data_IF_924942260526
#
_entry.id   IF_924942260526
#
_cell.length_a   1.000
_cell.length_b   1.000
_cell.length_c   1.000
_cell.angle_alpha   90.00
_cell.angle_beta   90.00
_cell.angle_gamma   90.00
#
_symmetry.space_group_name_H-M   'P 1'
#
loop_
_entity.id
_entity.type
_entity.pdbx_description
1 polymer ?
#
# COMPACT_ATOMS: atom_id res chain seq x y z
N UNK A 1 -26.27 7.21 10.99
CA UNK A 1 -25.05 7.28 9.93
C UNK A 1 -25.23 7.06 8.86
N UNK A 2 -25.72 7.81 7.86
CA UNK A 2 -25.52 8.04 6.60
C UNK A 2 -24.26 6.95 5.87
N UNK A 3 -24.19 5.84 4.99
CA UNK A 3 -23.40 4.74 4.62
C UNK A 3 -23.27 5.37 2.94
N UNK A 4 -22.29 5.91 2.56
CA UNK A 4 -21.55 6.35 1.18
C UNK A 4 -22.43 4.85 0.62
N UNK A 5 -23.14 5.20 -0.65
CA UNK A 5 -23.36 3.84 -1.55
C UNK A 5 -22.78 4.09 -2.51
N UNK A 6 -22.23 4.88 -3.45
CA UNK A 6 -21.43 4.61 -4.33
C UNK A 6 -19.84 4.18 -4.01
N UNK A 7 -19.69 3.60 -2.98
CA UNK A 7 -18.48 2.24 -2.60
C UNK A 7 -19.53 1.08 -3.64
N UNK A 8 -18.62 0.08 -4.31
CA UNK A 8 -19.28 -0.77 -4.76
C UNK A 8 -18.70 -2.20 -3.52
N UNK A 9 -19.75 -2.92 -3.50
CA UNK A 9 -19.40 -3.97 -2.61
C UNK A 9 -18.11 -4.80 -3.22
N UNK A 10 -17.00 -5.49 -2.67
CA UNK A 10 -15.75 -6.00 -3.19
C UNK A 10 -16.04 -7.43 -3.28
N UNK A 11 -15.27 -8.06 -4.32
CA UNK A 11 -15.65 -9.52 -4.43
C UNK A 11 -14.96 -10.49 -3.38
N UNK A 12 -14.16 -9.68 -2.60
CA UNK A 12 -13.53 -10.53 -1.91
C UNK A 12 -14.26 -10.66 -0.93
N UNK A 13 -14.25 -11.94 -0.30
CA UNK A 13 -15.52 -12.61 0.50
C UNK A 13 -14.53 -12.55 2.36
N UNK A 14 -15.29 -12.00 3.26
CA UNK A 14 -14.94 -12.08 4.13
C UNK A 14 -14.72 -13.08 4.94
N UNK A 15 -14.88 -13.35 6.14
CA UNK A 15 -14.86 -14.19 7.73
C UNK A 15 -13.12 -15.27 7.68
N UNK A 16 -13.50 -15.97 8.61
CA UNK A 16 -12.17 -17.11 9.29
C UNK A 16 -11.55 -18.05 8.18
N UNK A 17 -12.97 -18.74 7.29
CA UNK A 17 -12.57 -19.54 6.48
C UNK A 17 -12.02 -19.52 5.23
N UNK A 18 -12.55 -17.76 4.85
CA UNK A 18 -12.41 -17.34 3.45
C UNK A 18 -11.20 -17.16 3.75
N UNK A 19 -10.39 -16.50 5.15
CA UNK A 19 -8.86 -15.98 5.81
C UNK A 19 -7.73 -17.24 5.41
N UNK A 20 -8.62 -18.27 6.15
CA UNK A 20 -7.71 -19.70 5.98
C UNK A 20 -7.65 -20.15 4.97
N UNK A 21 -8.58 -19.79 3.90
CA UNK A 21 -8.45 -20.75 2.77
C UNK A 21 -7.64 -19.68 1.86
N UNK A 22 -7.20 -18.15 1.74
CA UNK A 22 -6.54 -17.23 1.39
C UNK A 22 -4.86 -17.64 2.03
N UNK A 23 -5.34 -18.09 3.17
CA UNK A 23 -3.67 -18.20 3.75
C UNK A 23 -2.78 -19.44 2.71
N UNK A 24 -3.68 -20.51 3.19
CA UNK A 24 -3.18 -21.83 2.40
C UNK A 24 -2.67 -22.04 0.98
N UNK A 25 -3.90 -20.81 -0.02
CA UNK A 25 -3.57 -20.46 -1.42
C UNK A 25 -2.20 -19.59 -1.17
N UNK A 26 -1.99 -18.77 -0.26
CA UNK A 26 -0.61 -18.28 -0.48
C UNK A 26 0.40 -19.22 -0.07
N UNK A 27 0.47 -19.98 0.60
CA UNK A 27 1.26 -20.60 1.09
C UNK A 27 1.88 -21.85 -0.08
N UNK A 28 0.82 -22.45 -0.88
CA UNK A 28 0.92 -23.42 -1.45
C UNK A 28 1.55 -22.55 -2.84
N UNK A 29 1.47 -21.61 -3.24
CA UNK A 29 1.65 -21.41 -4.97
C UNK A 29 2.20 -19.93 -5.03
N UNK A 30 2.19 -19.22 -3.86
CA UNK A 30 2.80 -17.74 -4.06
C UNK A 30 4.23 -17.58 -3.04
N UNK A 31 3.98 -18.62 -2.17
CA UNK A 31 5.35 -17.98 -0.71
C UNK A 31 6.61 -18.43 -1.35
N UNK A 32 6.94 -19.29 -1.96
CA UNK A 32 8.19 -19.54 -3.07
C UNK A 32 8.51 -18.54 -3.06
N UNK A 33 7.57 -17.83 -4.35
CA UNK A 33 8.16 -16.41 -5.35
C UNK A 33 8.12 -15.08 -4.19
N UNK A 34 7.70 -15.13 -3.01
CA UNK A 34 7.07 -14.03 -2.09
C UNK A 34 8.50 -13.06 -2.10
N UNK A 35 9.78 -13.50 -1.86
CA UNK A 35 10.91 -12.03 -1.60
C UNK A 35 11.27 -11.36 -2.34
N UNK A 36 10.84 -12.19 -4.23
CA UNK A 36 11.48 -12.18 -5.12
C UNK A 36 10.26 -11.09 -5.94
N UNK A 37 8.84 -11.33 -5.85
CA UNK A 37 7.77 -10.97 -6.46
C UNK A 37 6.56 -10.60 -5.96
N UNK A 38 6.72 -10.31 -4.67
CA UNK A 38 5.77 -9.31 -3.92
C UNK A 38 5.44 -8.19 -4.40
N UNK A 39 6.34 -7.38 -5.34
CA UNK A 39 6.04 -6.34 -5.20
C UNK A 39 5.75 -6.27 -6.90
N UNK A 40 5.49 -7.50 -7.64
CA UNK A 40 5.20 -7.39 -9.16
C UNK A 40 3.97 -7.30 -9.20
N UNK A 41 3.01 -6.45 -10.02
CA UNK A 41 1.63 -6.32 -9.84
C UNK A 41 0.98 -7.57 -11.11
N UNK A 42 1.84 -8.18 -11.63
CA UNK A 42 1.58 -9.51 -12.73
C UNK A 42 1.67 -10.58 -11.92
N UNK A 43 2.23 -10.87 -10.00
CA UNK A 43 2.67 -12.12 -10.15
C UNK A 43 1.40 -12.25 -8.89
N UNK A 44 0.89 -13.49 -8.64
CA UNK A 44 0.17 -13.85 -7.25
C UNK A 44 1.13 -14.05 -5.87
N UNK A 45 2.38 -13.21 -5.95
CA UNK A 45 3.50 -13.95 -4.82
C UNK A 45 2.90 -12.73 -3.50
N UNK A 46 1.73 -11.92 -3.56
CA UNK A 46 1.30 -11.36 -2.49
C UNK A 46 0.42 -11.96 -1.24
N UNK A 47 0.52 -12.27 0.10
CA UNK A 47 -0.27 -12.86 0.27
C UNK A 47 -1.81 -12.18 0.52
N UNK A 48 -2.02 -11.46 0.50
CA UNK A 48 -3.55 -10.52 0.40
C UNK A 48 -4.31 -10.35 1.57
N UNK A 49 -3.67 -10.50 2.67
CA UNK A 49 -4.20 -10.85 4.14
C UNK A 49 -4.79 -9.67 4.43
N UNK A 50 -4.29 -8.53 4.64
CA UNK A 50 -4.83 -6.98 5.19
C UNK A 50 -5.71 -7.01 5.23
N UNK A 51 -6.86 -7.09 4.49
CA UNK A 51 -8.57 -6.82 5.14
C UNK A 51 -8.83 -8.01 5.79
N UNK A 52 -7.68 -9.43 6.22
CA UNK A 52 -8.69 -10.29 7.05
C UNK A 52 -8.34 -9.50 8.32
N UNK A 53 -6.73 -9.15 8.38
CA UNK A 53 -6.15 -8.48 9.81
C UNK A 53 -6.58 -7.70 10.04
N UNK A 54 -7.44 -6.84 9.11
CA UNK A 54 -7.89 -5.21 9.79
C UNK A 54 -9.46 -5.47 10.15
N UNK A 55 -10.31 -6.79 9.82
CA UNK A 55 -11.10 -6.92 10.41
C UNK A 55 -11.36 -7.87 11.44
N UNK A 56 -10.40 -8.49 12.08
CA UNK A 56 -9.68 -9.27 12.91
C UNK A 56 -10.31 -10.67 12.74
N UNK A 57 -10.61 -11.16 11.37
CA UNK A 57 -11.12 -12.47 10.84
C UNK A 57 -9.80 -12.98 10.74
N UNK A 58 -8.87 -13.40 11.06
CA UNK A 58 -7.71 -14.24 11.17
C UNK A 58 -6.89 -13.53 12.06
N UNK A 59 -6.10 -14.05 13.13
CA UNK A 59 -4.91 -13.29 13.89
C UNK A 59 -3.65 -13.28 13.30
N UNK A 60 -3.01 -12.39 13.24
CA UNK A 60 -1.10 -12.34 13.32
C UNK A 60 -0.62 -13.45 13.75
N UNK A 61 -0.56 -13.94 14.59
CA UNK A 61 -0.28 -15.15 15.35
C UNK A 61 -0.60 -16.66 14.34
N UNK A 62 -1.95 -16.97 14.64
CA UNK A 62 -2.05 -17.87 13.68
C UNK A 62 -1.22 -18.12 12.13
N UNK A 63 -0.91 -16.92 11.83
CA UNK A 63 -0.38 -16.74 10.31
C UNK A 63 0.87 -17.00 10.44
N UNK A 64 1.79 -16.64 11.72
CA UNK A 64 2.94 -16.54 12.03
C UNK A 64 3.03 -18.40 13.02
N UNK A 65 2.28 -18.63 12.89
CA UNK A 65 2.43 -20.27 13.43
C UNK A 65 2.02 -21.18 12.12
N UNK A 66 1.02 -20.88 11.41
CA UNK A 66 1.37 -21.57 9.80
C UNK A 66 2.42 -21.16 9.10
N UNK A 67 2.65 -20.44 9.44
CA UNK A 67 4.32 -20.04 8.71
C UNK A 67 5.21 -20.57 8.84
N UNK A 68 5.50 -20.84 10.60
CA UNK A 68 6.26 -21.38 11.06
C UNK A 68 7.03 -23.21 10.79
N UNK A 69 5.27 -23.91 11.27
CA UNK A 69 4.74 -25.20 10.10
C UNK A 69 5.48 -25.31 8.95
N UNK A 70 5.13 -24.47 8.25
CA UNK A 70 5.43 -24.84 6.46
C UNK A 70 6.65 -24.24 6.74
N UNK A 71 7.31 -23.51 7.05
CA UNK A 71 8.97 -23.54 6.81
C UNK A 71 10.01 -24.49 7.78
N UNK A 72 9.10 -24.98 8.60
CA UNK A 72 9.67 -26.12 9.84
C UNK A 72 10.63 -25.13 10.81
N UNK A 73 10.98 -24.12 11.08
CA UNK A 73 11.65 -23.06 11.86
C UNK A 73 11.07 -23.58 13.21
N UNK A 74 12.09 -22.87 14.45
CA UNK A 74 12.31 -23.30 15.60
C UNK A 74 12.65 -21.48 16.18
N UNK A 75 12.58 -21.42 17.63
CA UNK A 75 14.04 -20.34 17.95
C UNK A 75 14.85 -19.98 18.01
N UNK A 76 15.72 -22.00 18.22
CA UNK A 76 16.96 -21.98 17.71
C UNK A 76 17.58 -21.83 16.54
N UNK A 77 16.64 -20.95 15.56
CA UNK A 77 17.19 -20.45 14.45
C UNK A 77 17.74 -19.18 14.56
N UNK A 78 17.53 -18.67 15.45
CA UNK A 78 17.25 -17.35 15.62
C UNK A 78 18.96 -16.66 15.70
N UNK A 79 19.54 -15.92 14.80
CA UNK A 79 21.00 -15.60 15.21
C UNK A 79 21.16 -14.21 15.96
N UNK A 80 21.07 -14.37 17.12
CA UNK A 80 21.39 -13.42 18.10
C UNK A 80 22.35 -11.97 17.68
N UNK A 81 23.46 -12.10 17.16
CA UNK A 81 24.55 -11.15 16.52
C UNK A 81 24.13 -10.65 15.26
N UNK A 82 22.97 -10.57 14.68
CA UNK A 82 22.10 -10.46 13.66
C UNK A 82 20.54 -9.26 14.36
N UNK A 83 20.63 -8.99 15.50
CA UNK A 83 19.62 -8.79 16.14
C UNK A 83 19.34 -7.38 15.38
N UNK A 84 17.58 -7.51 14.57
CA UNK A 84 17.42 -6.01 13.86
C UNK A 84 17.81 -6.10 12.96
N UNK A 85 18.29 -6.76 12.43
CA UNK A 85 18.85 -6.75 10.96
C UNK A 85 17.82 -7.20 9.81
N UNK A 86 17.02 -6.75 8.98
CA UNK A 86 16.03 -7.36 7.98
C UNK A 86 16.59 -8.69 7.45
N UNK A 87 17.46 -9.03 7.70
CA UNK A 87 18.11 -10.41 6.53
C UNK A 87 19.30 -11.50 7.79
N UNK A 88 18.90 -12.34 8.27
CA UNK A 88 19.98 -13.23 9.03
C UNK A 88 18.98 -13.28 10.26
N UNK A 89 18.13 -12.33 10.84
CA UNK A 89 17.89 -12.18 12.27
C UNK A 89 17.11 -13.37 12.57
N UNK A 90 15.85 -14.09 11.78
CA UNK A 90 14.99 -14.98 12.02
C UNK A 90 16.37 -16.11 11.69
N UNK A 91 16.83 -16.31 11.22
CA UNK A 91 17.63 -17.58 10.66
C UNK A 91 16.46 -18.80 9.83
N UNK A 92 15.68 -17.63 8.84
CA UNK A 92 14.52 -18.48 7.99
C UNK A 92 15.09 -18.48 6.87
N UNK A 93 14.26 -19.07 6.24
CA UNK A 93 14.39 -18.77 4.40
C UNK A 93 14.28 -17.24 4.00
N UNK A 94 14.79 -16.43 2.64
CA UNK A 94 14.36 -15.07 2.46
C UNK A 94 12.73 -14.72 2.33
N UNK A 95 12.22 -15.91 1.98
CA UNK A 95 10.40 -15.96 1.99
C UNK A 95 10.35 -15.35 3.57
N UNK A 96 10.40 -16.05 4.83
CA UNK A 96 10.23 -16.17 6.18
C UNK A 96 10.68 -15.15 6.14
N UNK A 97 11.83 -14.52 6.06
CA UNK A 97 12.23 -13.03 6.71
C UNK A 97 11.67 -12.40 6.26
N UNK A 98 11.24 -12.03 5.00
CA UNK A 98 10.83 -11.04 4.16
C UNK A 98 9.31 -10.66 4.46
N UNK A 99 8.69 -11.88 4.42
CA UNK A 99 7.23 -11.59 5.70
C UNK A 99 6.79 -11.25 6.99
N UNK A 100 7.98 -11.83 7.49
CA UNK A 100 7.96 -11.73 9.37
C UNK A 100 8.55 -10.15 9.41
N UNK A 101 9.27 -9.91 8.32
CA UNK A 101 9.63 -8.09 8.14
C UNK A 101 8.11 -7.27 7.75
N UNK A 102 7.54 -7.69 7.25
CA UNK A 102 6.09 -6.76 6.67
C UNK A 102 5.04 -7.47 7.76
N UNK A 103 4.70 -8.40 8.59
CA UNK A 103 4.02 -9.01 9.55
C UNK A 103 4.07 -8.53 10.68
N UNK A 104 5.41 -8.65 11.11
CA UNK A 104 5.91 -7.76 12.40
C UNK A 104 6.53 -6.72 12.29
N UNK A 105 7.65 -6.44 11.80
CA UNK A 105 8.30 -4.96 11.62
C UNK A 105 7.42 -3.71 11.18
N UNK A 106 6.69 -4.00 10.19
CA UNK A 106 6.91 -3.32 9.63
C UNK A 106 4.59 -2.47 10.60
N UNK A 107 4.26 -3.84 10.25
CA UNK A 107 2.86 -3.57 11.50
C UNK A 107 3.11 -3.42 12.50
N UNK A 108 3.92 -3.55 13.58
CA UNK A 108 3.79 -3.01 14.74
C UNK A 108 4.47 -1.34 14.84
N UNK A 109 5.52 -0.98 14.09
CA UNK A 109 5.47 0.10 14.11
C UNK A 109 4.88 1.27 13.83
N UNK A 110 3.41 0.42 12.69
CA UNK A 110 2.26 1.49 12.70
C UNK A 110 1.53 1.57 13.97
N UNK A 111 1.48 0.49 14.20
CA UNK A 111 0.35 0.37 15.96
C UNK A 111 0.62 1.24 16.49
N UNK A 112 2.28 1.33 17.01
CA UNK A 112 3.22 1.98 18.21
C UNK A 112 2.78 3.50 17.82
N UNK A 113 3.11 3.62 15.84
CA UNK A 113 2.83 5.25 15.76
C UNK A 113 1.26 5.86 16.29
N UNK A 114 0.65 4.95 15.51
CA UNK A 114 -0.54 5.51 15.89
C UNK A 114 -1.30 5.49 17.51
N UNK A 115 -0.30 4.94 18.79
CA UNK A 115 -0.85 4.81 19.86
C UNK A 115 0.30 5.91 20.45
N UNK A 116 0.91 6.23 20.40
CA UNK A 116 1.94 7.22 21.11
C UNK A 116 2.33 8.49 20.16
N UNK A 117 1.56 9.18 19.12
CA UNK A 117 1.24 9.77 18.83
C UNK A 117 -0.42 10.39 18.11
N UNK A 118 -0.82 11.52 19.27
CA UNK A 118 -1.96 11.71 18.89
C UNK A 118 -2.00 12.51 17.39
N UNK A 119 -1.59 13.15 16.46
CA UNK A 119 -0.85 13.52 15.68
C UNK A 119 -0.83 12.62 14.22
N UNK A 120 -0.80 11.51 15.13
CA UNK A 120 -0.31 10.38 13.52
C UNK A 120 -1.10 9.83 12.33
N UNK A 121 -1.97 10.98 12.54
CA UNK A 121 -3.07 11.23 10.87
C UNK A 121 -2.57 12.71 10.32
N UNK A 122 -2.14 13.71 10.67
CA UNK A 122 -1.77 15.15 10.41
C UNK A 122 -0.50 15.24 9.96
N UNK A 123 -0.45 15.89 9.04
CA UNK A 123 1.12 16.62 8.16
C UNK A 123 2.39 16.70 9.20
N UNK A 124 2.01 17.42 10.00
CA UNK A 124 3.11 17.91 11.26
C UNK A 124 3.83 16.92 12.00
N UNK A 125 3.40 15.17 11.84
CA UNK A 125 3.81 14.04 11.93
C UNK A 125 4.79 13.36 11.37
N UNK A 126 4.89 14.19 9.97
CA UNK A 126 6.46 13.76 9.27
C UNK A 126 7.34 14.29 9.69
N UNK A 127 8.27 13.43 9.49
CA UNK A 127 10.01 13.91 9.88
C UNK A 127 10.31 15.47 9.24
N UNK A 128 11.43 15.77 10.02
CA UNK A 128 11.31 17.91 10.04
C UNK A 128 12.04 17.51 8.86
N UNK A 129 13.11 17.13 7.85
CA UNK A 129 13.34 16.47 7.12
C UNK A 129 12.82 16.65 6.00
N UNK A 130 11.81 16.07 5.99
CA UNK A 130 10.29 15.89 5.07
C UNK A 130 9.73 16.84 4.81
N UNK A 131 9.43 17.31 6.02
CA UNK A 131 8.27 18.80 6.23
C UNK A 131 9.28 19.94 5.45
N UNK A 132 10.43 19.99 5.75
CA UNK A 132 11.64 20.81 5.24
C UNK A 132 11.16 20.71 3.89
N UNK A 133 11.59 19.52 3.28
CA UNK A 133 11.89 19.99 1.72
C UNK A 133 10.95 19.73 0.66
N UNK A 134 9.47 19.12 1.40
CA UNK A 134 8.06 19.40 0.76
C UNK A 134 7.56 21.10 1.14
N UNK A 135 8.26 21.79 1.76
CA UNK A 135 8.05 23.11 2.14
C UNK A 135 8.63 24.15 0.99
N UNK A 136 10.14 23.46 0.76
CA UNK A 136 11.08 24.12 -0.15
C UNK A 136 10.45 23.94 -1.55
N UNK A 137 9.69 22.98 -1.66
CA UNK A 137 9.29 22.54 -3.30
C UNK A 137 7.90 22.97 -3.55
N UNK A 138 7.48 23.61 -1.98
CA UNK A 138 5.25 23.93 -2.62
C UNK A 138 5.19 24.93 -3.35
N UNK A 139 6.00 25.87 -3.91
CA UNK A 139 5.95 26.64 -5.22
C UNK A 139 6.46 26.09 -6.34
N UNK A 140 6.94 24.99 -6.72
CA UNK A 140 7.58 24.37 -7.76
C UNK A 140 6.29 24.44 -8.65
N UNK A 141 6.03 24.65 -9.81
CA UNK A 141 5.60 24.39 -10.94
C UNK A 141 5.02 22.86 -11.49
N UNK A 142 3.64 22.61 -11.91
CA UNK A 142 3.06 21.09 -11.57
C UNK A 142 2.81 21.76 -13.00
N UNK A 143 2.92 20.56 -14.41
CA UNK A 143 2.70 19.94 -14.94
C UNK A 143 0.57 20.12 -15.50
N UNK A 144 0.61 19.13 -14.40
CA UNK A 144 -0.66 18.58 -14.32
C UNK A 144 -1.40 18.87 -12.79
N UNK A 145 -2.70 19.59 -12.50
CA UNK A 145 -3.30 19.45 -10.68
C UNK A 145 -4.70 19.04 -11.26
N UNK A 146 -4.69 17.45 -10.75
CA UNK A 146 -6.24 16.83 -10.48
C UNK A 146 -6.86 17.12 -9.39
N UNK A 147 -8.09 17.72 -9.57
CA UNK A 147 -8.81 16.99 -8.08
C UNK A 147 -9.41 15.95 -7.98
N UNK A 148 -9.65 16.50 -6.42
CA UNK A 148 -10.18 14.64 -5.72
C UNK A 148 -11.07 13.79 -6.83
N UNK A 149 -12.13 14.85 -7.19
CA UNK A 149 -13.04 14.06 -7.89
C UNK A 149 -12.20 12.98 -9.62
N UNK A 150 -11.47 14.20 -9.96
CA UNK A 150 -11.02 13.45 -11.11
C UNK A 150 -9.68 12.36 -10.99
N UNK A 151 -9.42 12.07 -9.72
CA UNK A 151 -8.23 11.27 -8.70
C UNK A 151 -9.36 10.46 -8.68
N UNK A 152 -10.62 10.64 -7.94
CA UNK A 152 -11.37 9.57 -7.42
C UNK A 152 -12.26 8.92 -8.81
N UNK A 153 -12.06 9.43 -9.80
CA UNK A 153 -12.91 8.10 -11.12
C UNK A 153 -11.82 8.14 -12.11
N UNK A 154 -10.04 8.31 -11.99
CA UNK A 154 -9.46 7.73 -12.76
C UNK A 154 -9.25 8.57 -13.78
N UNK A 155 -9.71 9.88 -13.90
CA UNK A 155 -9.32 11.07 -14.69
C UNK A 155 -8.18 11.56 -14.90
N UNK A 156 -7.19 10.95 -15.05
CA UNK A 156 -5.82 11.43 -15.57
C UNK A 156 -5.32 10.83 -16.62
N UNK A 157 -4.16 11.76 -16.94
CA UNK A 157 -3.73 11.41 -18.34
C UNK A 157 -2.32 9.44 -17.68
N UNK A 158 -2.69 9.16 -17.11
CA UNK A 158 -1.50 8.17 -16.09
C UNK A 158 -2.69 6.93 -16.30
N UNK A 159 -2.13 6.40 -17.84
CA UNK A 159 -2.91 4.84 -17.65
C UNK A 159 -2.79 3.89 -16.40
N UNK A 160 -0.99 3.91 -16.28
CA UNK A 160 -0.71 3.09 -14.88
C UNK A 160 -1.16 3.21 -13.82
N UNK A 161 -1.65 4.86 -13.45
CA UNK A 161 -2.41 5.47 -12.15
C UNK A 161 -3.92 5.09 -12.16
N UNK A 162 -4.82 5.67 -13.37
CA UNK A 162 -5.80 4.94 -13.43
C UNK A 162 -6.20 3.91 -13.21
N UNK A 163 -5.63 2.83 -13.85
CA UNK A 163 -5.75 1.19 -13.67
C UNK A 163 -5.44 0.87 -12.13
N UNK A 164 -4.60 1.23 -11.33
CA UNK A 164 -4.31 1.49 -9.79
C UNK A 164 -5.64 2.24 -9.20
N UNK A 165 -5.95 3.29 -9.18
CA UNK A 165 -7.45 4.08 -8.53
C UNK A 165 -8.25 2.77 -9.18
N UNK A 166 -8.75 2.27 -10.43
CA UNK A 166 -9.73 1.73 -10.55
C UNK A 166 -9.80 0.39 -9.67
N UNK A 167 -8.28 -0.27 -9.70
CA UNK A 167 -8.58 -1.38 -9.00
C UNK A 167 -8.73 -1.07 -7.51
N UNK A 168 -8.60 -0.12 -6.88
CA UNK A 168 -8.59 -0.17 -5.56
C UNK A 168 -10.39 0.31 -5.25
N UNK A 169 -11.01 1.07 -6.29
CA UNK A 169 -12.06 1.04 -6.29
C UNK A 169 -13.03 0.02 -6.04
N UNK A 170 -12.93 -0.53 -7.33
CA UNK A 170 -13.71 -2.05 -7.52
C UNK A 170 -13.34 -3.68 -6.43
N UNK A 171 -11.84 -3.50 -5.94
CA UNK A 171 -11.65 -4.39 -5.55
C UNK A 171 -11.58 -4.47 -3.87
N UNK A 172 -11.34 -2.80 -4.02
CA UNK A 172 -11.09 -2.46 -2.44
C UNK A 172 -9.25 -2.98 -2.16
N UNK A 173 -8.64 -3.08 -2.98
CA UNK A 173 -7.18 -3.24 -2.85
C UNK A 173 -6.23 -2.63 -3.85
N UNK A 174 -4.75 -2.90 -3.70
CA UNK A 174 -4.12 -2.44 -4.67
C UNK A 174 -2.59 -2.61 -4.12
N UNK A 175 -2.32 -3.53 -5.17
CA UNK A 175 -0.73 -4.28 -5.08
C UNK A 175 0.34 -2.64 -4.21
N UNK A 176 1.17 -3.18 -3.42
CA UNK A 176 2.03 -2.71 -2.71
C UNK A 176 2.88 -1.53 -3.60
N UNK A 177 3.50 -1.71 -4.85
CA UNK A 177 4.37 -1.48 -5.36
C UNK A 177 3.74 -0.03 -6.20
N UNK A 178 2.85 -0.39 -6.61
CA UNK A 178 1.46 0.71 -7.55
C UNK A 178 1.05 1.82 -6.36
N UNK A 179 0.81 1.10 -4.93
CA UNK A 179 0.31 1.86 -3.82
C UNK A 179 1.36 3.41 -4.06
N UNK A 180 2.58 2.55 -3.63
CA UNK A 180 3.30 3.38 -3.98
C UNK A 180 3.19 4.69 -4.73
N UNK A 181 3.45 3.97 -5.62
CA UNK A 181 3.47 5.25 -6.90
C UNK A 181 2.19 6.02 -7.61
N UNK A 182 1.54 5.39 -6.82
CA UNK A 182 -0.63 6.30 -6.83
C UNK A 182 -0.23 7.19 -5.97
N UNK A 183 0.36 6.92 -4.82
CA UNK A 183 0.36 8.22 -4.20
C UNK A 183 1.71 9.38 -4.11
N UNK A 184 2.99 8.41 -4.75
CA UNK A 184 3.59 9.53 -4.88
C UNK A 184 2.98 10.32 -6.40
N UNK A 185 2.40 9.97 -7.34
CA UNK A 185 1.55 10.97 -8.51
C UNK A 185 0.18 11.80 -7.66
N UNK A 186 -0.06 11.17 -6.61
CA UNK A 186 -1.11 12.65 -6.53
C UNK A 186 -0.35 13.04 -5.56
N UNK A 187 0.95 13.20 -4.97
CA UNK A 187 1.74 14.39 -4.48
C UNK A 187 2.28 15.19 -5.58
N UNK A 188 2.67 14.67 -6.72
CA UNK A 188 2.87 15.65 -7.56
C UNK A 188 1.75 16.55 -8.59
N UNK A 189 0.60 15.66 -8.69
CA UNK A 189 -0.46 16.27 -9.11
C UNK A 189 -1.39 17.20 -8.30
N UNK A 190 -0.97 17.40 -6.85
CA UNK A 190 -1.94 18.40 -5.76
C UNK A 190 -0.98 19.44 -5.51
N UNK A 191 -2.15 20.83 -5.58
CA UNK A 191 -1.51 22.09 -5.00
C UNK A 191 -0.59 22.16 -4.29
N UNK A 192 -0.66 21.32 -3.67
CA UNK A 192 0.31 21.36 -1.96
C UNK A 192 0.54 20.34 -1.52
N UNK A 193 1.67 19.99 -0.34
CA UNK A 193 1.90 18.20 0.33
C UNK A 193 0.38 17.98 1.24
N UNK A 194 -0.16 18.87 1.74
CA UNK A 194 -1.00 18.85 2.91
C UNK A 194 -2.52 18.38 1.91
N UNK A 195 -2.72 19.01 0.95
CA UNK A 195 -4.31 18.63 -0.12
C UNK A 195 -3.55 16.97 -0.48
N UNK A 196 -2.29 16.70 -1.11
CA UNK A 196 -1.45 15.74 -1.11
C UNK A 196 -2.24 14.89 -0.57
N UNK A 197 -1.99 15.06 0.79
CA UNK A 197 -2.34 13.92 1.83
C UNK A 197 -3.63 13.82 1.77
N UNK A 198 -4.23 14.80 2.52
CA UNK A 198 -5.96 14.55 2.77
C UNK A 198 -6.48 14.18 1.45
N UNK A 199 -6.42 14.01 0.15
CA UNK A 199 -6.37 13.24 -0.98
C UNK A 199 -6.12 11.77 -0.81
N UNK A 200 -4.59 11.34 -0.57
CA UNK A 200 -4.44 10.21 -0.42
C UNK A 200 -5.28 9.24 1.02
N UNK A 201 -5.49 9.99 1.66
CA UNK A 201 -6.17 9.76 3.02
C UNK A 201 -7.66 9.19 2.89
N UNK A 202 -8.36 10.41 2.40
CA UNK A 202 -9.65 10.41 1.82
C UNK A 202 -9.84 9.13 0.71
N UNK A 203 -9.21 9.08 -0.07
CA UNK A 203 -9.16 7.94 -1.11
C UNK A 203 -9.17 6.70 -0.41
N UNK A 204 -7.99 6.43 0.12
CA UNK A 204 -7.75 5.29 0.55
C UNK A 204 -8.82 4.51 1.74
N UNK A 205 -9.14 5.45 2.59
CA UNK A 205 -9.88 5.12 4.14
C UNK A 205 -11.83 5.21 3.10
N UNK A 206 -11.98 5.43 2.19
CA UNK A 206 -12.88 5.47 1.15
C UNK A 206 -13.45 4.31 0.86
N UNK A 207 -12.14 4.07 0.13
CA UNK A 207 -12.16 2.88 -1.12
C UNK A 207 -11.45 1.42 -0.38
N UNK A 208 -10.24 1.40 0.27
CA UNK A 208 -9.74 0.56 0.67
C UNK A 208 -10.11 -0.51 1.66
N UNK A 209 -10.09 -1.90 1.77
CA UNK A 209 -11.15 -2.60 2.65
C UNK A 209 -10.32 -2.50 4.04
N UNK A 210 -8.56 -2.35 3.82
CA UNK A 210 -8.22 -2.03 4.69
C UNK A 210 -7.68 -0.68 5.50
N UNK A 211 -8.69 0.38 4.86
CA UNK A 211 -8.76 1.69 5.34
C UNK A 211 -8.57 1.82 6.66
N UNK A 212 -7.98 2.76 6.84
CA UNK A 212 -8.17 3.46 8.28
C UNK A 212 -7.33 2.40 9.49
N UNK A 213 -6.83 1.66 8.90
CA UNK A 213 -5.96 0.95 9.67
C UNK A 213 -4.87 1.48 9.56
N UNK A 214 -4.01 1.10 11.19
CA UNK A 214 -2.50 1.73 11.86
C UNK A 214 -1.84 1.46 10.30
N UNK A 215 -1.38 0.74 9.68
CA UNK A 215 -0.93 0.15 8.63
C UNK A 215 -1.23 0.72 7.33
N UNK A 216 -2.08 1.21 6.64
CA UNK A 216 -3.03 2.18 6.06
C UNK A 216 -2.30 3.54 6.46
N UNK A 217 -2.34 4.20 7.25
CA UNK A 217 -1.30 5.65 7.91
C UNK A 217 -0.18 5.11 7.64
N UNK A 218 0.47 4.32 8.10
CA UNK A 218 2.22 3.92 7.16
C UNK A 218 2.21 4.14 6.59
N UNK A 219 1.34 3.40 5.31
CA UNK A 219 1.50 3.09 4.12
C UNK A 219 1.63 4.46 3.41
N UNK A 220 0.76 5.37 3.81
CA UNK A 220 0.09 6.94 3.48
C UNK A 220 0.95 7.68 3.83
N UNK A 221 1.78 7.99 4.88
CA UNK A 221 3.14 8.78 5.52
C UNK A 221 4.01 8.54 5.05
N UNK A 222 4.31 7.03 4.66
CA UNK A 222 5.85 6.63 3.44
C UNK A 222 6.11 7.35 2.59
N UNK A 223 5.19 7.48 1.71
CA UNK A 223 4.78 8.25 0.54
C UNK A 223 5.74 9.74 0.75
N UNK A 224 5.08 10.19 1.87
CA UNK A 224 5.54 11.66 2.38
C UNK A 224 6.85 11.41 2.77
N UNK A 225 7.40 10.56 2.75
CA UNK A 225 9.32 10.76 3.67
C UNK A 225 8.77 9.77 5.10
N UNK A 226 7.25 9.55 5.88
CA UNK A 226 7.54 8.69 7.75
C UNK A 226 8.69 7.35 7.04
N UNK A 227 9.66 6.84 8.04
CA UNK A 227 10.29 5.53 8.42
C UNK A 227 11.20 5.91 6.88
N UNK A 228 11.41 7.06 5.96
CA UNK A 228 12.62 6.70 5.10
C UNK A 228 13.23 7.86 5.34
N UNK A 229 13.92 8.07 4.60
CA UNK A 229 15.29 8.95 4.79
C UNK A 229 15.44 9.74 3.51
N UNK A 230 16.37 10.90 3.64
CA UNK A 230 16.08 11.91 2.39
C UNK A 230 17.09 10.72 1.05
N UNK A 231 16.73 11.39 0.12
CA UNK A 231 17.14 10.71 -1.18
C UNK A 231 17.35 11.73 -1.94
N UNK A 232 18.66 11.61 -2.87
CA UNK A 232 19.31 12.59 -4.17
C UNK A 232 19.54 12.25 -5.35
N UNK A 233 19.61 12.99 -6.28
CA UNK A 233 19.22 14.53 -6.05
C UNK A 233 18.13 14.75 -5.55
N UNK A 234 17.66 15.80 -5.39
CA UNK A 234 16.70 16.77 -5.55
C UNK A 234 15.61 16.98 -6.77
N UNK A 235 14.73 16.83 -6.76
CA UNK A 235 13.69 16.76 -7.75
C UNK A 235 12.43 17.93 -7.75
N UNK A 236 12.04 18.39 -8.57
CA UNK A 236 10.87 19.33 -8.77
C UNK A 236 9.70 19.01 -7.91
N UNK A 237 9.10 19.55 -7.06
CA UNK A 237 8.01 19.06 -6.39
C UNK A 237 8.15 18.15 -5.05
N UNK A 238 8.99 16.88 -5.68
CA UNK A 238 9.76 16.00 -4.67
C UNK A 238 10.43 16.32 -3.61
N UNK A 239 11.17 17.10 -3.85
CA UNK A 239 12.88 17.65 -3.20
C UNK A 239 13.47 16.54 -2.86
N UNK A 240 13.44 16.05 -1.22
CA UNK A 240 14.63 14.54 -0.96
C UNK A 240 13.71 13.71 -1.25
N UNK A 241 12.09 14.04 -0.99
CA UNK A 241 11.56 12.73 -1.12
C UNK A 241 11.93 11.81 -1.89
N UNK A 242 11.98 10.35 -2.04
CA UNK A 242 11.82 9.31 -2.71
C UNK A 242 10.82 9.61 -3.96
N UNK A 243 11.53 9.46 -5.21
CA UNK A 243 10.77 9.88 -6.43
C UNK A 243 10.55 8.38 -7.11
N UNK A 244 8.95 8.13 -7.49
CA UNK A 244 9.01 6.91 -8.56
C UNK A 244 7.97 7.44 -9.67
N UNK A 245 8.07 7.00 -11.00
CA UNK A 245 7.20 7.27 -12.48
C UNK A 245 6.79 6.23 -12.65
N UNK A 246 5.58 5.94 -13.42
CA UNK A 246 4.94 4.91 -14.42
C UNK A 246 6.12 4.34 -14.99
N UNK A 247 6.92 5.28 -16.12
CA UNK A 247 7.65 4.68 -16.84
C UNK A 247 8.95 3.70 -16.12
N UNK A 248 9.20 4.27 -14.85
CA UNK A 248 9.89 3.65 -14.53
C UNK A 248 9.26 1.94 -13.44
N UNK A 249 7.59 2.02 -13.60
CA UNK A 249 7.24 0.86 -12.88
C UNK A 249 6.85 -0.05 -14.30
N UNK A 250 6.45 0.42 -15.87
CA UNK A 250 6.07 -0.42 -16.58
C UNK A 250 7.74 -0.78 -17.53
N UNK A 251 9.08 -0.08 -17.33
CA UNK A 251 10.44 -0.98 -17.32
C UNK A 251 10.77 -1.71 -16.51
N UNK A 252 9.95 -1.82 -15.16
CA UNK A 252 10.59 -2.81 -14.16
C UNK A 252 9.53 -4.05 -14.19
N UNK A 253 8.04 -4.06 -14.69
CA UNK A 253 7.22 -4.51 -14.76
C UNK A 253 6.47 -4.94 -16.04
N UNK A 254 6.01 -6.32 -16.47
CA UNK A 254 4.78 -6.51 -17.36
C UNK A 254 4.31 -6.21 -16.85
N UNK A 255 3.29 -4.71 -16.96
CA UNK A 255 2.15 -4.47 -16.51
C UNK A 255 1.12 -4.42 -17.73
N UNK A 256 1.00 -5.32 -18.71
CA UNK A 256 -0.26 -5.11 -20.21
C UNK A 256 -0.94 -6.24 -19.24
N UNK A 257 -1.04 -7.61 -18.81
CA UNK A 257 -2.10 -8.13 -18.04
C UNK A 257 -3.04 -7.23 -17.12
N UNK A 258 -2.15 -6.57 -16.00
CA UNK A 258 -3.10 -5.22 -15.19
C UNK A 258 -3.51 -4.54 -15.79
N UNK A 259 -2.90 -3.92 -16.89
CA UNK A 259 -3.56 -2.67 -17.63
C UNK A 259 -4.92 -3.28 -18.44
N UNK A 260 -5.14 -4.16 -18.93
CA UNK A 260 -6.12 -5.09 -19.68
C UNK A 260 -7.13 -5.30 -18.39
N UNK A 261 -6.87 -5.19 -17.26
CA UNK A 261 -7.78 -6.18 -16.90
C UNK A 261 -8.52 -4.64 -15.49
N UNK A 262 -7.47 -3.34 -15.73
CA UNK A 262 -7.72 -2.34 -14.29
C UNK A 262 -7.72 -0.96 -15.50
N UNK A 263 -7.46 -1.22 -16.99
CA UNK A 263 -7.51 -0.21 -17.88
C UNK A 263 -8.28 0.28 -18.24
N UNK A 264 -9.19 -0.38 -18.64
CA UNK A 264 -10.68 -0.25 -19.53
C UNK A 264 -11.81 0.19 -18.52
N UNK A 265 -12.17 0.43 -17.57
CA UNK A 265 -13.19 0.60 -16.54
C UNK A 265 -14.17 1.70 -16.98
N UNK A 266 -14.33 1.74 -18.04
CA UNK A 266 -15.62 2.51 -18.85
C UNK A 266 -16.65 2.71 -17.87
N UNK A 267 -17.42 3.93 -17.63
CA UNK A 267 -18.21 4.44 -16.92
C UNK A 267 -19.96 3.23 -17.04
N UNK A 268 -20.03 2.91 -17.32
CA UNK A 268 -21.20 1.36 -17.54
C UNK A 268 -21.49 1.28 -16.45
N UNK A 269 -21.94 2.02 -15.13
CA UNK A 269 -22.42 1.65 -14.01
C UNK A 269 -23.68 2.63 -13.29
N UNK A 270 -23.51 3.76 -13.75
CA UNK A 270 -24.26 4.94 -13.39
C UNK A 270 -25.97 4.80 -13.72
N UNK A 271 -26.43 4.23 -14.71
CA UNK A 271 -27.60 4.46 -15.20
C UNK A 271 -28.23 3.23 -14.72
N UNK A 272 -28.70 2.76 -13.53
CA UNK A 272 -29.61 1.99 -13.28
C UNK A 272 -30.23 2.06 -11.66
N UNK A 273 -30.47 3.32 -10.97
CA UNK A 273 -31.11 3.50 -9.61
C UNK A 273 -31.76 5.09 -10.12
N UNK A 274 -33.23 4.74 -11.06
CA UNK A 274 -34.14 5.77 -10.63
C UNK A 274 -35.54 5.03 -11.44
N UNK A 275 -36.43 4.10 -10.31
CA UNK A 275 -37.44 4.13 -10.06
C UNK A 275 -37.49 3.70 -8.94
#
# INVERSE_FOLDING_TARGET
MTIDKSVKVSSIKGGYSNALQRLNDFLSEGYSDYAQYRSDPSKRASSEMSPYFHFGQISTHEVFERLVEHESWSPENINPTLVGRREGWWGGSLNFESFLDELITWRELGYHTCVRRANYNQYSSLPEWAIKTLHEHTGDEREHIYSLDQLTYSQTHDEIWNAAQNQLREQGVIQNYLRMLWGKKILEWSPNPQIALSYMITLNDRYSLDGRDPNSYSGVFWILGRYDRAWGPERKIYGKIRYMTSDSAARKFNLKPYLEKWGNMSETSVTSISK
#
